data_IF_141652204014
#
_entry.id   IF_141652204014
#
_cell.length_a   1.000
_cell.length_b   1.000
_cell.length_c   1.000
_cell.angle_alpha   90.00
_cell.angle_beta   90.00
_cell.angle_gamma   90.00
#
_symmetry.space_group_name_H-M   'P 1'
#
loop_
_entity.id
_entity.type
_entity.pdbx_description
1 polymer ?
2 polymer ?
3 non-polymer ?
4 non-polymer ?
5 non-polymer ?
6 non-polymer ?
7 water ?
#
# COMPACT_ATOMS: atom_id res chain seq x y z
N UNK A 1 12.81 -2.95 6.73
CA UNK A 1 12.82 -1.49 6.96
C UNK A 1 14.12 -1.15 7.69
N UNK A 2 14.88 -0.18 7.14
CA UNK A 2 16.14 0.30 7.72
C UNK A 2 15.87 1.64 8.41
N UNK A 3 16.29 1.75 9.68
CA UNK A 3 16.22 2.98 10.44
C UNK A 3 14.85 3.48 10.83
N UNK A 4 13.90 2.55 11.00
CA UNK A 4 12.55 2.89 11.42
C UNK A 4 12.31 2.50 12.85
N UNK A 5 11.07 2.19 13.20
CA UNK A 5 10.76 1.77 14.57
C UNK A 5 9.74 0.67 14.49
N UNK A 6 9.51 -0.03 15.62
CA UNK A 6 8.49 -1.05 15.68
C UNK A 6 7.13 -0.30 15.54
N UNK A 7 6.23 -0.81 14.68
CA UNK A 7 4.89 -0.24 14.53
C UNK A 7 4.14 -0.75 15.78
N UNK A 8 3.71 0.11 16.74
CA UNK A 8 2.97 -0.43 17.90
C UNK A 8 1.83 -1.33 17.42
N UNK A 9 1.66 -2.49 18.06
CA UNK A 9 0.65 -3.49 17.68
C UNK A 9 -0.73 -2.86 17.41
N UNK A 10 -1.25 -3.09 16.22
CA UNK A 10 -2.54 -2.56 15.82
C UNK A 10 -2.48 -1.18 15.18
N UNK A 11 -1.29 -0.54 15.10
CA UNK A 11 -1.19 0.79 14.48
C UNK A 11 -0.98 0.74 12.96
N UNK A 12 -0.72 -0.45 12.36
CA UNK A 12 -0.59 -0.62 10.90
C UNK A 12 -1.60 -1.75 10.57
N UNK A 13 -2.93 -1.55 10.85
CA UNK A 13 -3.85 -2.70 10.74
C UNK A 13 -4.18 -3.19 9.35
N UNK A 14 -3.76 -2.47 8.31
CA UNK A 14 -3.94 -2.89 6.93
C UNK A 14 -2.73 -3.70 6.45
N UNK A 15 -1.63 -3.77 7.23
CA UNK A 15 -0.43 -4.49 6.80
C UNK A 15 -0.74 -5.97 6.57
N UNK A 16 -0.28 -6.50 5.44
CA UNK A 16 -0.45 -7.92 5.13
C UNK A 16 0.94 -8.57 5.12
N UNK A 17 1.00 -9.82 5.59
CA UNK A 17 2.19 -10.66 5.46
C UNK A 17 1.85 -11.78 4.48
N UNK A 18 2.64 -11.91 3.43
CA UNK A 18 2.45 -12.97 2.45
C UNK A 18 3.46 -14.08 2.71
N UNK A 19 2.97 -15.32 2.72
CA UNK A 19 3.75 -16.52 2.96
C UNK A 19 3.62 -17.50 1.80
N UNK A 20 4.71 -18.23 1.52
CA UNK A 20 4.73 -19.31 0.52
C UNK A 20 5.37 -20.52 1.22
N UNK A 21 4.58 -21.59 1.45
CA UNK A 21 5.06 -22.79 2.18
C UNK A 21 5.45 -22.42 3.62
N UNK A 22 4.77 -21.42 4.20
CA UNK A 22 5.02 -20.93 5.55
C UNK A 22 6.18 -19.98 5.72
N UNK A 23 6.93 -19.73 4.64
CA UNK A 23 8.09 -18.84 4.63
C UNK A 23 7.67 -17.44 4.18
N UNK A 24 8.27 -16.43 4.81
CA UNK A 24 8.03 -15.01 4.51
C UNK A 24 8.33 -14.74 3.05
N UNK A 25 7.37 -14.21 2.31
CA UNK A 25 7.58 -13.88 0.90
C UNK A 25 7.70 -12.36 0.69
N UNK A 26 6.66 -11.61 1.12
CA UNK A 26 6.47 -10.19 0.84
C UNK A 26 5.44 -9.63 1.79
N UNK A 27 5.19 -8.34 1.65
CA UNK A 27 4.13 -7.63 2.33
C UNK A 27 3.01 -7.37 1.33
N UNK A 28 1.96 -6.72 1.81
CA UNK A 28 0.81 -6.36 1.00
C UNK A 28 -0.03 -5.37 1.79
N UNK A 29 -1.08 -4.87 1.18
CA UNK A 29 -1.99 -3.92 1.85
C UNK A 29 -3.41 -4.39 1.63
N UNK A 30 -4.16 -4.53 2.72
CA UNK A 30 -5.59 -4.86 2.70
C UNK A 30 -6.34 -3.60 2.28
N UNK A 31 -7.19 -3.67 1.23
CA UNK A 31 -7.94 -2.47 0.81
C UNK A 31 -9.47 -2.63 1.03
N UNK A 32 -9.93 -3.85 1.36
CA UNK A 32 -11.30 -4.15 1.79
C UNK A 32 -11.26 -5.56 2.37
N UNK A 33 -12.39 -6.22 2.66
CA UNK A 33 -12.31 -7.56 3.30
C UNK A 33 -11.79 -8.71 2.43
N UNK A 34 -11.74 -8.59 1.08
CA UNK A 34 -11.27 -9.71 0.27
C UNK A 34 -10.06 -9.39 -0.62
N UNK A 35 -9.71 -8.13 -0.76
CA UNK A 35 -8.64 -7.71 -1.68
C UNK A 35 -7.43 -7.13 -0.99
N UNK A 36 -6.28 -7.52 -1.52
CA UNK A 36 -4.97 -7.13 -1.04
C UNK A 36 -4.16 -6.61 -2.23
N UNK A 37 -3.45 -5.50 -2.08
CA UNK A 37 -2.59 -5.06 -3.16
C UNK A 37 -1.15 -5.30 -2.72
N UNK A 38 -0.36 -5.85 -3.64
CA UNK A 38 1.05 -6.17 -3.38
C UNK A 38 1.89 -5.80 -4.63
N UNK A 39 3.14 -6.31 -4.75
CA UNK A 39 4.03 -6.05 -5.90
C UNK A 39 4.02 -7.27 -6.78
N UNK A 40 3.94 -7.06 -8.10
CA UNK A 40 3.98 -8.17 -9.06
C UNK A 40 5.29 -8.97 -8.94
N UNK A 41 6.43 -8.29 -8.63
CA UNK A 41 7.72 -8.98 -8.60
C UNK A 41 7.81 -10.06 -7.51
N UNK A 42 6.91 -10.00 -6.49
CA UNK A 42 6.79 -10.96 -5.39
C UNK A 42 6.48 -12.37 -5.93
N UNK A 43 5.86 -12.44 -7.11
CA UNK A 43 5.39 -13.71 -7.65
C UNK A 43 6.21 -14.26 -8.81
N UNK A 44 7.37 -13.66 -9.15
CA UNK A 44 8.21 -14.10 -10.28
C UNK A 44 8.70 -15.54 -10.15
N UNK A 45 8.98 -16.00 -8.94
CA UNK A 45 9.56 -17.32 -8.68
C UNK A 45 8.60 -18.33 -8.06
N UNK A 46 7.29 -18.02 -8.01
CA UNK A 46 6.30 -18.94 -7.42
C UNK A 46 6.01 -20.12 -8.35
N UNK A 47 6.04 -21.36 -7.78
CA UNK A 47 5.67 -22.58 -8.50
C UNK A 47 4.49 -23.23 -7.80
N UNK A 48 4.48 -23.16 -6.45
CA UNK A 48 3.43 -23.69 -5.59
C UNK A 48 2.36 -22.60 -5.34
N UNK A 49 1.59 -22.24 -6.40
CA UNK A 49 0.54 -21.22 -6.37
C UNK A 49 -0.51 -21.47 -5.28
N UNK A 50 -0.78 -22.75 -4.94
CA UNK A 50 -1.74 -23.19 -3.92
C UNK A 50 -1.25 -23.06 -2.46
N UNK A 51 0.05 -22.77 -2.25
CA UNK A 51 0.62 -22.63 -0.90
C UNK A 51 0.89 -21.17 -0.53
N UNK A 52 0.19 -20.25 -1.20
CA UNK A 52 0.31 -18.81 -0.96
C UNK A 52 -0.76 -18.39 0.04
N UNK A 53 -0.30 -17.85 1.19
CA UNK A 53 -1.17 -17.46 2.30
C UNK A 53 -0.98 -15.99 2.63
N UNK A 54 -2.08 -15.30 2.94
CA UNK A 54 -2.03 -13.91 3.40
C UNK A 54 -2.39 -13.92 4.88
N UNK A 55 -1.62 -13.22 5.69
CA UNK A 55 -1.86 -13.11 7.11
C UNK A 55 -2.16 -11.64 7.44
N UNK A 56 -3.32 -11.40 8.12
CA UNK A 56 -3.78 -10.06 8.58
C UNK A 56 -3.71 -10.07 10.10
N UNK A 57 -3.59 -8.90 10.72
CA UNK A 57 -3.52 -8.78 12.18
C UNK A 57 -2.21 -9.29 12.76
N UNK A 58 -1.22 -9.51 11.89
CA UNK A 58 0.10 -9.97 12.30
C UNK A 58 0.92 -8.82 12.90
N UNK A 59 1.77 -9.14 13.87
CA UNK A 59 2.62 -8.12 14.50
C UNK A 59 3.99 -8.75 14.82
N UNK A 60 4.00 -9.76 15.70
CA UNK A 60 5.22 -10.45 16.15
C UNK A 60 5.24 -11.86 15.55
N UNK A 61 6.25 -12.16 14.72
CA UNK A 61 6.35 -13.46 14.04
C UNK A 61 6.72 -14.65 14.96
N UNK A 62 7.19 -14.37 16.17
CA UNK A 62 7.61 -15.46 17.05
C UNK A 62 6.47 -16.01 17.91
N UNK A 63 5.33 -15.28 17.95
CA UNK A 63 4.21 -15.64 18.83
C UNK A 63 2.85 -15.52 18.14
N UNK A 64 1.95 -16.46 18.43
CA UNK A 64 0.56 -16.39 18.00
C UNK A 64 -0.22 -15.74 19.14
N UNK A 65 -0.82 -14.55 18.94
CA UNK A 65 -1.61 -13.93 20.03
C UNK A 65 -3.13 -14.01 19.83
N UNK A 66 -3.59 -14.62 18.76
CA UNK A 66 -5.04 -14.74 18.50
C UNK A 66 -5.63 -13.70 17.56
N UNK A 67 -4.93 -12.57 17.31
CA UNK A 67 -5.43 -11.53 16.38
C UNK A 67 -5.10 -11.80 14.93
N UNK A 68 -4.22 -12.78 14.67
CA UNK A 68 -3.81 -13.13 13.30
C UNK A 68 -4.93 -13.81 12.57
N UNK A 69 -5.11 -13.49 11.28
CA UNK A 69 -6.10 -14.14 10.43
C UNK A 69 -5.38 -14.53 9.15
N UNK A 70 -5.36 -15.82 8.85
CA UNK A 70 -4.74 -16.43 7.66
C UNK A 70 -5.80 -16.77 6.65
N UNK A 71 -5.51 -16.48 5.39
CA UNK A 71 -6.40 -16.77 4.28
C UNK A 71 -5.59 -17.23 3.11
N UNK A 72 -6.12 -18.22 2.36
CA UNK A 72 -5.51 -18.68 1.12
C UNK A 72 -5.76 -17.59 0.07
N UNK A 73 -4.79 -17.39 -0.81
CA UNK A 73 -4.89 -16.41 -1.89
C UNK A 73 -5.51 -17.18 -3.05
N UNK A 74 -6.73 -16.81 -3.42
CA UNK A 74 -7.48 -17.46 -4.49
C UNK A 74 -7.00 -17.01 -5.89
N UNK A 75 -6.57 -15.74 -6.02
CA UNK A 75 -6.15 -15.19 -7.31
C UNK A 75 -5.10 -14.11 -7.15
N UNK A 76 -4.13 -14.07 -8.07
CA UNK A 76 -3.06 -13.08 -8.15
C UNK A 76 -3.23 -12.44 -9.54
N UNK A 77 -3.59 -11.17 -9.56
CA UNK A 77 -3.83 -10.46 -10.83
C UNK A 77 -2.72 -9.47 -11.06
N UNK A 78 -2.06 -9.62 -12.20
CA UNK A 78 -0.92 -8.80 -12.57
C UNK A 78 -1.21 -8.05 -13.89
N UNK A 79 -0.79 -6.77 -14.06
CA UNK A 79 -1.06 -6.10 -15.34
C UNK A 79 -0.28 -6.73 -16.50
N UNK A 80 -0.87 -6.65 -17.70
CA UNK A 80 -0.28 -7.24 -18.91
C UNK A 80 1.06 -6.65 -19.26
N UNK A 81 1.30 -5.41 -18.80
CA UNK A 81 2.50 -4.64 -19.10
C UNK A 81 3.70 -4.99 -18.22
N UNK A 82 3.47 -5.72 -17.10
CA UNK A 82 4.53 -6.15 -16.20
C UNK A 82 5.36 -7.25 -16.87
N UNK A 83 6.69 -7.12 -16.84
CA UNK A 83 7.59 -8.12 -17.42
C UNK A 83 8.38 -8.76 -16.26
N UNK A 84 8.24 -10.08 -15.96
CA UNK A 84 9.02 -10.68 -14.86
C UNK A 84 10.51 -10.36 -14.93
N UNK A 85 11.09 -10.08 -13.78
CA UNK A 85 12.51 -9.74 -13.67
C UNK A 85 12.79 -8.27 -13.85
N UNK A 86 11.75 -7.46 -14.17
CA UNK A 86 11.93 -6.02 -14.38
C UNK A 86 11.14 -5.24 -13.31
N UNK A 87 11.20 -3.89 -13.35
CA UNK A 87 10.64 -3.04 -12.32
C UNK A 87 9.37 -2.30 -12.68
N UNK A 88 9.13 -2.00 -13.96
CA UNK A 88 7.95 -1.22 -14.34
C UNK A 88 6.64 -1.98 -14.06
N UNK A 89 5.55 -1.24 -13.72
CA UNK A 89 4.21 -1.83 -13.49
C UNK A 89 4.24 -2.88 -12.38
N UNK A 90 4.93 -2.56 -11.30
CA UNK A 90 5.15 -3.49 -10.20
C UNK A 90 3.97 -3.49 -9.22
N UNK A 91 2.87 -4.14 -9.64
CA UNK A 91 1.64 -4.22 -8.83
C UNK A 91 0.92 -5.55 -9.06
N UNK A 92 0.31 -6.06 -8.00
CA UNK A 92 -0.48 -7.29 -8.05
C UNK A 92 -1.71 -7.06 -7.21
N UNK A 93 -2.85 -7.58 -7.64
CA UNK A 93 -4.10 -7.50 -6.90
C UNK A 93 -4.48 -8.92 -6.52
N UNK A 94 -4.61 -9.19 -5.23
CA UNK A 94 -4.85 -10.53 -4.70
C UNK A 94 -6.25 -10.65 -4.15
N UNK A 95 -6.96 -11.69 -4.57
CA UNK A 95 -8.29 -12.00 -4.06
C UNK A 95 -8.08 -13.10 -3.01
N UNK A 96 -8.62 -12.88 -1.80
CA UNK A 96 -8.54 -13.85 -0.72
C UNK A 96 -9.64 -14.88 -0.94
N UNK A 97 -9.41 -16.14 -0.55
CA UNK A 97 -10.41 -17.20 -0.74
C UNK A 97 -11.69 -16.96 0.08
N UNK A 98 -11.54 -16.36 1.26
CA UNK A 98 -12.62 -16.05 2.18
C UNK A 98 -12.33 -14.66 2.74
N UNK A 99 -13.35 -13.80 2.98
CA UNK A 99 -13.04 -12.47 3.55
C UNK A 99 -12.34 -12.55 4.89
N UNK A 100 -11.52 -11.54 5.24
CA UNK A 100 -11.01 -11.44 6.61
C UNK A 100 -12.14 -10.78 7.43
N UNK A 101 -12.10 -10.93 8.75
CA UNK A 101 -13.04 -10.30 9.67
C UNK A 101 -12.39 -8.98 10.17
N UNK A 102 -13.06 -7.85 9.95
CA UNK A 102 -12.55 -6.56 10.44
C UNK A 102 -12.67 -6.51 11.95
N UNK A 103 -11.58 -6.13 12.61
CA UNK A 103 -11.47 -6.08 14.08
C UNK A 103 -10.59 -4.85 14.37
N UNK A 104 -10.28 -4.58 15.65
CA UNK A 104 -9.37 -3.47 16.00
C UNK A 104 -8.00 -3.71 15.37
N UNK A 105 -7.66 -4.97 15.07
CA UNK A 105 -6.33 -5.30 14.54
C UNK A 105 -6.28 -5.56 13.05
N UNK A 106 -7.45 -5.59 12.38
CA UNK A 106 -7.51 -5.86 10.93
C UNK A 106 -8.46 -4.81 10.34
N UNK A 107 -7.92 -3.84 9.61
CA UNK A 107 -8.69 -2.74 9.03
C UNK A 107 -8.11 -2.46 7.65
N UNK A 108 -8.94 -2.21 6.61
CA UNK A 108 -8.35 -1.88 5.30
C UNK A 108 -7.83 -0.45 5.21
N UNK A 109 -6.90 -0.22 4.31
CA UNK A 109 -6.38 1.10 3.99
C UNK A 109 -7.27 1.62 2.85
N UNK A 110 -7.63 2.92 2.82
CA UNK A 110 -8.48 3.41 1.71
C UNK A 110 -7.74 3.42 0.40
N UNK A 111 -8.31 2.80 -0.63
CA UNK A 111 -7.76 2.92 -1.97
C UNK A 111 -8.41 4.25 -2.45
N UNK A 112 -7.64 5.32 -2.73
CA UNK A 112 -8.28 6.60 -3.07
C UNK A 112 -8.74 6.66 -4.51
N UNK A 113 -9.50 7.71 -4.86
CA UNK A 113 -9.84 7.97 -6.27
C UNK A 113 -8.59 8.52 -6.95
N UNK A 114 -8.45 8.30 -8.27
CA UNK A 114 -7.27 8.76 -9.01
C UNK A 114 -7.05 10.28 -8.87
N UNK A 115 -8.11 11.09 -9.15
CA UNK A 115 -8.02 12.56 -9.10
C UNK A 115 -7.60 13.03 -7.73
N UNK A 116 -8.28 12.56 -6.69
CA UNK A 116 -7.90 12.91 -5.32
C UNK A 116 -6.40 12.57 -5.03
N UNK A 117 -5.95 11.40 -5.51
CA UNK A 117 -4.57 10.94 -5.31
C UNK A 117 -3.54 11.78 -6.06
N UNK A 118 -3.82 12.11 -7.32
CA UNK A 118 -2.90 12.91 -8.12
C UNK A 118 -2.84 14.40 -7.71
N UNK A 119 -3.98 15.00 -7.45
CA UNK A 119 -4.00 16.43 -7.18
C UNK A 119 -3.87 16.80 -5.69
N UNK A 120 -4.03 15.84 -4.78
CA UNK A 120 -3.93 16.17 -3.37
C UNK A 120 -2.91 15.27 -2.66
N UNK A 121 -3.10 13.94 -2.69
CA UNK A 121 -2.23 13.00 -1.95
C UNK A 121 -0.80 13.06 -2.41
N UNK A 122 -0.58 13.24 -3.72
CA UNK A 122 0.75 13.29 -4.30
C UNK A 122 1.61 14.45 -3.74
N UNK A 123 0.97 15.42 -3.04
CA UNK A 123 1.66 16.58 -2.45
C UNK A 123 1.81 16.50 -0.96
N UNK A 124 1.31 15.43 -0.32
CA UNK A 124 1.55 15.24 1.12
C UNK A 124 3.01 14.76 1.13
N UNK A 125 3.90 15.51 1.82
CA UNK A 125 5.35 15.24 1.81
C UNK A 125 5.70 13.87 2.35
N UNK A 126 5.31 13.61 3.60
CA UNK A 126 5.68 12.38 4.27
C UNK A 126 4.59 11.35 4.24
N UNK A 127 5.00 10.08 4.15
CA UNK A 127 4.10 8.92 4.20
C UNK A 127 4.79 7.79 4.96
N UNK A 128 4.04 6.78 5.40
CA UNK A 128 4.62 5.68 6.16
C UNK A 128 4.79 4.44 5.29
N UNK A 129 5.95 3.78 5.43
CA UNK A 129 6.27 2.51 4.76
C UNK A 129 6.51 1.49 5.86
N UNK A 130 6.05 0.26 5.68
CA UNK A 130 6.14 -0.74 6.73
C UNK A 130 6.38 -2.18 6.21
N UNK A 131 6.91 -3.03 7.07
CA UNK A 131 7.15 -4.43 6.71
C UNK A 131 8.03 -5.17 7.70
N UNK A 132 8.19 -6.48 7.47
CA UNK A 132 9.02 -7.36 8.28
C UNK A 132 10.29 -7.67 7.50
N UNK A 133 10.70 -6.75 6.63
CA UNK A 133 11.91 -6.89 5.85
C UNK A 133 13.16 -6.69 6.68
N UNK A 134 14.29 -6.78 6.01
CA UNK A 134 15.63 -6.65 6.59
C UNK A 134 15.78 -5.33 7.32
N UNK A 135 16.42 -5.40 8.48
CA UNK A 135 16.68 -4.21 9.30
C UNK A 135 17.89 -3.46 8.81
N UNK A 136 18.68 -4.10 7.93
CA UNK A 136 19.94 -3.56 7.35
C UNK A 136 20.12 -4.21 6.04
N UNK A 137 20.88 -3.57 5.15
CA UNK A 137 21.32 -4.14 3.88
C UNK A 137 22.23 -5.34 4.26
N UNK A 138 21.95 -6.54 3.70
CA UNK A 138 22.66 -7.81 3.99
C UNK A 138 22.50 -8.26 5.47
N UNK A 139 21.39 -7.86 6.10
CA UNK A 139 21.09 -8.19 7.48
C UNK A 139 19.82 -9.01 7.65
N UNK A 140 19.54 -9.44 8.87
CA UNK A 140 18.38 -10.26 9.22
C UNK A 140 17.07 -9.46 9.12
N UNK A 141 15.97 -10.17 8.85
CA UNK A 141 14.61 -9.62 8.74
C UNK A 141 14.09 -9.37 10.15
N UNK A 142 13.07 -8.50 10.29
CA UNK A 142 12.49 -8.16 11.59
C UNK A 142 11.49 -9.19 12.10
N UNK A 143 11.43 -9.40 13.43
CA UNK A 143 10.42 -10.27 14.04
C UNK A 143 9.15 -9.47 14.34
N UNK A 144 9.29 -8.17 14.59
CA UNK A 144 8.14 -7.30 14.84
C UNK A 144 7.99 -6.36 13.67
N UNK A 145 6.73 -6.05 13.31
CA UNK A 145 6.46 -5.14 12.20
C UNK A 145 7.11 -3.77 12.42
N UNK A 146 7.86 -3.30 11.41
CA UNK A 146 8.54 -2.03 11.47
C UNK A 146 7.86 -0.99 10.57
N UNK A 147 8.01 0.28 10.92
CA UNK A 147 7.41 1.38 10.19
C UNK A 147 8.44 2.52 10.07
N UNK A 148 8.40 3.25 8.96
CA UNK A 148 9.29 4.36 8.70
C UNK A 148 8.53 5.47 7.97
N UNK A 149 8.81 6.72 8.36
CA UNK A 149 8.27 7.93 7.73
C UNK A 149 9.25 8.37 6.66
N UNK A 150 8.79 8.47 5.41
CA UNK A 150 9.65 8.85 4.28
C UNK A 150 9.09 10.02 3.49
N UNK A 151 9.93 11.01 3.05
CA UNK A 151 9.39 12.10 2.21
C UNK A 151 9.38 11.72 0.73
N UNK A 152 8.36 12.17 0.01
CA UNK A 152 8.22 11.90 -1.42
C UNK A 152 8.97 12.97 -2.17
N UNK A 153 9.57 12.56 -3.29
CA UNK A 153 10.33 13.44 -4.17
C UNK A 153 9.69 13.50 -5.52
N UNK A 154 9.83 14.67 -6.19
CA UNK A 154 9.40 14.84 -7.58
C UNK A 154 10.43 14.04 -8.38
N UNK A 155 10.01 13.32 -9.44
CA UNK A 155 10.94 12.47 -10.21
C UNK A 155 12.17 13.23 -10.74
N UNK A 156 12.00 14.49 -11.22
CA UNK A 156 13.11 15.34 -11.69
C UNK A 156 14.17 15.44 -10.58
N UNK A 157 13.74 15.76 -9.35
CA UNK A 157 14.60 15.86 -8.17
C UNK A 157 15.27 14.54 -7.84
N UNK A 158 14.52 13.40 -7.92
CA UNK A 158 15.09 12.07 -7.65
C UNK A 158 16.22 11.76 -8.63
N UNK A 159 15.98 12.00 -9.95
CA UNK A 159 16.95 11.78 -11.04
C UNK A 159 18.22 12.62 -10.87
N UNK A 160 18.06 13.89 -10.41
CA UNK A 160 19.16 14.84 -10.17
C UNK A 160 19.94 14.51 -8.88
N UNK A 161 19.23 14.21 -7.78
CA UNK A 161 19.80 13.89 -6.45
C UNK A 161 20.43 12.49 -6.33
N UNK A 162 20.18 11.58 -7.31
CA UNK A 162 20.71 10.22 -7.26
C UNK A 162 22.11 10.07 -7.87
N UNK A 163 22.89 9.09 -7.35
CA UNK A 163 24.25 8.79 -7.78
C UNK A 163 24.24 8.05 -9.13
N UNK A 169 18.03 0.97 -13.28
CA UNK A 169 16.77 1.16 -14.01
C UNK A 169 16.29 2.61 -14.05
N UNK A 170 15.37 2.90 -14.98
CA UNK A 170 14.75 4.21 -15.17
C UNK A 170 13.56 4.40 -14.21
N UNK A 171 13.25 5.65 -13.86
CA UNK A 171 12.10 5.98 -13.02
C UNK A 171 11.01 6.47 -13.97
N UNK A 172 10.00 5.62 -14.18
CA UNK A 172 8.89 5.83 -15.11
C UNK A 172 7.76 6.59 -14.44
N UNK A 173 6.69 6.89 -15.19
CA UNK A 173 5.51 7.58 -14.67
C UNK A 173 4.63 6.65 -13.80
N UNK A 174 4.98 5.35 -13.76
CA UNK A 174 4.30 4.32 -12.97
C UNK A 174 5.03 4.08 -11.65
N UNK A 175 5.96 4.98 -11.31
CA UNK A 175 6.79 4.93 -10.11
C UNK A 175 6.94 6.31 -9.49
N UNK A 176 7.43 6.35 -8.23
CA UNK A 176 7.84 7.58 -7.58
C UNK A 176 8.93 7.25 -6.57
N UNK A 177 9.80 8.23 -6.28
CA UNK A 177 10.87 8.07 -5.29
C UNK A 177 10.41 8.59 -3.98
N UNK A 178 10.90 7.98 -2.90
CA UNK A 178 10.68 8.44 -1.55
C UNK A 178 11.80 7.95 -0.65
N UNK A 179 12.15 8.77 0.32
CA UNK A 179 13.20 8.38 1.24
C UNK A 179 14.29 9.41 1.44
N UNK A 180 15.50 8.93 1.69
CA UNK A 180 16.68 9.70 2.06
C UNK A 180 17.88 9.21 1.30
N UNK A 181 18.81 10.12 0.98
CA UNK A 181 20.04 9.80 0.24
C UNK A 181 21.29 9.66 1.15
N UNK A 182 21.15 9.81 2.48
CA UNK A 182 22.29 9.76 3.40
C UNK A 182 22.59 8.35 3.97
N UNK A 183 21.98 7.32 3.39
CA UNK A 183 22.15 5.92 3.78
C UNK A 183 21.67 5.52 5.16
N UNK A 184 20.67 6.24 5.72
CA UNK A 184 20.18 5.93 7.07
C UNK A 184 18.82 5.26 7.16
N UNK A 185 17.90 5.58 6.23
CA UNK A 185 16.50 5.14 6.32
C UNK A 185 15.97 4.71 4.98
N UNK A 186 15.31 3.54 4.93
CA UNK A 186 14.76 3.05 3.67
C UNK A 186 13.93 1.81 3.90
N UNK A 187 13.16 1.39 2.90
CA UNK A 187 12.51 0.09 3.00
C UNK A 187 13.53 -0.90 2.40
N UNK A 188 13.31 -2.22 2.55
CA UNK A 188 14.27 -3.23 2.10
C UNK A 188 13.59 -4.34 1.32
N UNK A 189 14.38 -5.30 0.80
CA UNK A 189 13.94 -6.41 -0.06
C UNK A 189 12.67 -7.14 0.42
N UNK A 190 12.66 -7.55 1.69
CA UNK A 190 11.55 -8.27 2.30
C UNK A 190 10.34 -7.41 2.63
N UNK A 191 10.44 -6.10 2.42
CA UNK A 191 9.29 -5.19 2.63
C UNK A 191 8.45 -5.06 1.34
N UNK A 192 8.95 -5.59 0.21
CA UNK A 192 8.35 -5.58 -1.14
C UNK A 192 6.86 -5.84 -1.07
N UNK A 193 6.08 -5.06 -1.80
CA UNK A 193 4.63 -5.25 -1.82
C UNK A 193 3.89 -4.53 -0.72
N UNK A 194 4.62 -4.08 0.31
CA UNK A 194 4.04 -3.41 1.47
C UNK A 194 3.50 -2.03 1.18
N UNK A 195 2.71 -1.44 2.11
CA UNK A 195 2.12 -0.11 1.87
C UNK A 195 3.04 1.09 2.04
N UNK A 196 2.80 2.10 1.21
CA UNK A 196 3.32 3.47 1.35
C UNK A 196 1.98 4.18 1.56
N UNK A 197 1.70 4.50 2.81
CA UNK A 197 0.40 5.05 3.26
C UNK A 197 0.52 6.55 3.59
N UNK A 198 -0.42 7.35 3.06
CA UNK A 198 -0.45 8.82 3.20
C UNK A 198 -1.64 9.29 4.04
N UNK A 199 -1.37 10.11 5.05
CA UNK A 199 -2.41 10.67 5.91
C UNK A 199 -2.98 11.96 5.31
N UNK A 200 -4.30 12.08 5.28
CA UNK A 200 -4.95 13.30 4.81
C UNK A 200 -6.27 13.51 5.55
N UNK A 201 -6.33 14.63 6.31
CA UNK A 201 -7.52 15.06 7.05
C UNK A 201 -8.15 13.93 7.87
N UNK A 202 -7.31 13.29 8.68
CA UNK A 202 -7.72 12.26 9.63
C UNK A 202 -7.86 10.86 9.05
N UNK A 203 -7.53 10.65 7.77
CA UNK A 203 -7.67 9.33 7.11
C UNK A 203 -6.43 8.92 6.34
N UNK A 204 -6.13 7.59 6.35
CA UNK A 204 -4.95 7.07 5.63
C UNK A 204 -5.34 6.45 4.30
N UNK A 205 -4.50 6.68 3.27
CA UNK A 205 -4.74 6.18 1.93
C UNK A 205 -3.56 5.47 1.35
N UNK A 206 -3.84 4.54 0.42
CA UNK A 206 -2.79 3.83 -0.32
C UNK A 206 -2.29 4.68 -1.50
N UNK A 207 -0.99 5.08 -1.46
CA UNK A 207 -0.36 5.87 -2.53
C UNK A 207 0.79 5.16 -3.21
N UNK A 208 1.41 4.20 -2.54
CA UNK A 208 2.56 3.52 -3.12
C UNK A 208 2.67 2.07 -2.68
N UNK A 209 3.52 1.31 -3.34
CA UNK A 209 3.81 -0.09 -3.01
C UNK A 209 5.33 -0.18 -2.98
N UNK A 210 5.92 -0.78 -1.90
CA UNK A 210 7.37 -1.02 -1.83
C UNK A 210 7.74 -1.85 -3.07
N UNK A 211 8.55 -1.26 -3.95
CA UNK A 211 8.87 -1.88 -5.23
C UNK A 211 10.35 -2.24 -5.40
N UNK A 212 11.25 -1.25 -5.46
CA UNK A 212 12.68 -1.53 -5.71
C UNK A 212 13.61 -0.39 -5.28
N UNK A 213 14.90 -0.69 -5.31
CA UNK A 213 15.97 0.25 -5.00
C UNK A 213 17.34 -0.40 -5.20
N UNK A 214 18.40 0.44 -5.20
CA UNK A 214 19.78 -0.04 -5.35
C UNK A 214 20.25 -0.38 -3.94
N UNK A 215 20.24 -1.68 -3.60
CA UNK A 215 20.53 -2.15 -2.24
C UNK A 215 19.47 -1.60 -1.30
N UNK A 216 19.80 -1.47 -0.01
CA UNK A 216 18.90 -0.91 1.02
C UNK A 216 19.64 0.18 1.73
N UNK A 217 19.07 1.38 1.75
CA UNK A 217 19.67 2.57 2.37
C UNK A 217 21.12 2.83 1.85
N UNK A 218 21.30 2.76 0.51
CA UNK A 218 22.57 3.01 -0.18
C UNK A 218 22.69 4.53 -0.34
N UNK A 219 23.86 5.11 0.06
CA UNK A 219 24.11 6.56 -0.05
C UNK A 219 23.91 7.03 -1.49
N UNK A 220 23.22 8.15 -1.66
CA UNK A 220 22.92 8.72 -2.97
C UNK A 220 21.76 8.04 -3.69
N UNK A 221 21.03 7.14 -3.00
CA UNK A 221 19.89 6.44 -3.60
C UNK A 221 18.64 6.55 -2.73
N UNK A 222 17.46 6.51 -3.39
CA UNK A 222 16.15 6.59 -2.73
C UNK A 222 15.38 5.30 -3.01
N UNK A 223 14.34 5.04 -2.22
CA UNK A 223 13.42 3.93 -2.45
C UNK A 223 12.54 4.27 -3.62
N UNK A 224 12.15 3.25 -4.41
CA UNK A 224 11.27 3.43 -5.57
C UNK A 224 9.99 2.65 -5.28
N UNK A 225 8.85 3.33 -5.45
CA UNK A 225 7.51 2.84 -5.13
C UNK A 225 6.64 2.85 -6.34
N UNK A 226 5.75 1.85 -6.46
CA UNK A 226 4.76 1.81 -7.54
C UNK A 226 3.77 2.96 -7.30
N UNK A 227 3.54 3.78 -8.32
CA UNK A 227 2.63 4.91 -8.25
C UNK A 227 1.22 4.35 -8.42
N UNK A 228 0.59 4.02 -7.30
CA UNK A 228 -0.73 3.37 -7.22
C UNK A 228 -1.84 4.18 -7.99
N UNK A 229 -1.76 5.52 -8.01
CA UNK A 229 -2.77 6.38 -8.70
C UNK A 229 -2.98 6.04 -10.16
N UNK A 230 -1.94 5.51 -10.82
CA UNK A 230 -1.97 5.10 -12.23
C UNK A 230 -2.82 3.85 -12.42
N UNK A 231 -3.07 3.08 -11.34
CA UNK A 231 -3.78 1.78 -11.39
C UNK A 231 -5.15 1.74 -10.75
N UNK A 232 -5.66 2.89 -10.25
CA UNK A 232 -6.98 2.96 -9.55
C UNK A 232 -8.12 2.34 -10.36
N UNK A 233 -8.30 2.78 -11.59
CA UNK A 233 -9.37 2.30 -12.50
C UNK A 233 -9.15 0.83 -12.85
N UNK A 234 -7.89 0.43 -13.09
CA UNK A 234 -7.53 -0.96 -13.39
C UNK A 234 -7.94 -1.85 -12.20
N UNK A 235 -7.59 -1.44 -10.96
CA UNK A 235 -7.92 -2.15 -9.72
C UNK A 235 -9.43 -2.23 -9.50
N UNK A 236 -10.15 -1.10 -9.68
CA UNK A 236 -11.60 -1.01 -9.49
C UNK A 236 -12.38 -1.89 -10.43
N UNK A 237 -11.97 -1.94 -11.71
CA UNK A 237 -12.62 -2.80 -12.70
C UNK A 237 -12.45 -4.27 -12.31
N UNK A 238 -11.25 -4.67 -11.90
CA UNK A 238 -11.00 -6.05 -11.48
C UNK A 238 -11.79 -6.46 -10.25
N UNK A 239 -11.91 -5.55 -9.26
CA UNK A 239 -12.67 -5.84 -8.04
C UNK A 239 -14.16 -6.00 -8.31
N UNK A 240 -14.67 -5.43 -9.41
CA UNK A 240 -16.08 -5.57 -9.79
C UNK A 240 -16.27 -6.81 -10.69
N UNK A 241 -15.20 -7.60 -10.94
CA UNK A 241 -15.29 -8.76 -11.83
C UNK A 241 -15.43 -10.08 -11.10
N UNK A 242 -16.00 -11.08 -11.79
CA UNK A 242 -16.17 -12.43 -11.25
C UNK A 242 -14.86 -13.17 -11.21
N UNK A 243 -14.57 -13.98 -10.15
CA UNK A 243 -13.33 -14.76 -10.16
C UNK A 243 -13.25 -15.70 -11.37
N UNK A 244 -12.02 -16.06 -11.75
CA UNK A 244 -11.74 -16.95 -12.88
C UNK A 244 -10.93 -18.13 -12.41
N UNK A 245 -11.07 -19.32 -13.05
CA UNK A 245 -10.23 -20.47 -12.64
C UNK A 245 -8.74 -20.16 -12.83
N UNK A 246 -7.89 -20.78 -12.02
CA UNK A 246 -6.44 -20.57 -12.03
C UNK A 246 -6.04 -19.43 -11.11
N UNK A 247 -4.94 -19.57 -10.35
CA UNK A 247 -4.50 -18.56 -9.40
C UNK A 247 -3.98 -17.32 -10.11
N UNK A 248 -3.00 -17.49 -11.00
CA UNK A 248 -2.45 -16.35 -11.73
C UNK A 248 -3.32 -15.86 -12.87
N UNK A 249 -3.58 -14.55 -12.89
CA UNK A 249 -4.33 -13.92 -13.97
C UNK A 249 -3.58 -12.70 -14.49
N UNK A 250 -3.34 -12.63 -15.79
CA UNK A 250 -2.73 -11.44 -16.36
C UNK A 250 -3.90 -10.64 -16.95
N UNK A 251 -4.02 -9.36 -16.57
CA UNK A 251 -5.12 -8.52 -17.02
C UNK A 251 -4.65 -7.33 -17.82
N UNK A 252 -5.35 -7.01 -18.95
CA UNK A 252 -4.92 -5.87 -19.79
C UNK A 252 -4.73 -4.59 -19.00
N UNK A 253 -3.62 -3.91 -19.26
CA UNK A 253 -3.34 -2.60 -18.70
C UNK A 253 -3.05 -1.68 -19.89
N UNK A 254 -3.69 -0.48 -20.03
CA UNK A 254 -4.69 0.15 -19.14
C UNK A 254 -6.02 -0.63 -19.03
N UNK B 1 -12.57 23.95 -9.18
CA UNK B 1 -12.68 24.13 -7.73
C UNK B 1 -11.88 23.03 -7.00
N UNK B 2 -11.95 21.78 -7.48
CA UNK B 2 -11.31 20.59 -6.91
C UNK B 2 -9.78 20.63 -6.92
N UNK B 3 -9.16 21.27 -7.93
CA UNK B 3 -7.68 21.32 -8.01
C UNK B 3 -7.06 22.08 -6.84
N UNK B 4 -7.77 23.13 -6.37
CA UNK B 4 -7.35 24.01 -5.29
C UNK B 4 -7.86 23.55 -3.91
N UNK B 5 -6.92 23.11 -3.04
CA UNK B 5 -7.13 22.63 -1.68
C UNK B 5 -8.26 21.58 -1.56
N UNK B 6 -8.33 20.68 -2.58
CA UNK B 6 -9.29 19.58 -2.68
C UNK B 6 -10.77 20.06 -2.72
N UNK B 7 -10.98 21.29 -3.18
CA UNK B 7 -12.28 21.96 -3.26
C UNK B 7 -12.91 22.18 -1.89
N UNK B 8 -12.08 22.10 -0.84
CA UNK B 8 -12.50 22.14 0.56
C UNK B 8 -13.00 20.79 1.07
N UNK B 9 -13.01 19.74 0.22
CA UNK B 9 -13.51 18.40 0.59
C UNK B 9 -12.58 17.67 1.55
N UNK B 10 -13.14 16.91 2.48
CA UNK B 10 -12.31 16.10 3.38
C UNK B 10 -11.74 14.88 2.61
N UNK B 11 -12.54 14.31 1.72
CA UNK B 11 -12.17 13.17 0.89
C UNK B 11 -12.24 13.50 -0.62
N UNK B 12 -13.23 12.97 -1.38
CA UNK B 12 -13.27 13.13 -2.84
C UNK B 12 -14.02 14.36 -3.29
N UNK B 13 -13.63 14.90 -4.45
CA UNK B 13 -14.18 16.13 -5.03
C UNK B 13 -14.52 15.94 -6.50
N UNK B 14 -15.74 16.32 -6.91
CA UNK B 14 -16.18 16.31 -8.32
C UNK B 14 -16.54 17.74 -8.74
N UNK B 15 -15.97 18.19 -9.87
CA UNK B 15 -16.29 19.51 -10.44
C UNK B 15 -17.54 19.35 -11.28
N UNK B 16 -18.40 20.37 -11.25
CA UNK B 16 -19.64 20.35 -12.01
C UNK B 16 -19.74 21.55 -12.97
N UNK B 17 -20.68 21.45 -13.95
CA UNK B 17 -20.94 22.48 -14.96
C UNK B 17 -21.22 23.81 -14.27
N UNK B 18 -20.22 24.69 -14.33
CA UNK B 18 -20.23 26.00 -13.68
C UNK B 18 -19.27 26.06 -12.51
N UNK B 19 -19.62 26.86 -11.48
CA UNK B 19 -18.83 27.01 -10.25
C UNK B 19 -19.29 25.98 -9.17
N UNK B 20 -20.09 24.97 -9.58
CA UNK B 20 -20.61 23.91 -8.72
C UNK B 20 -19.54 22.86 -8.39
N UNK B 21 -19.61 22.33 -7.16
CA UNK B 21 -18.68 21.32 -6.65
C UNK B 21 -19.46 20.36 -5.73
N UNK B 22 -19.19 19.04 -5.84
CA UNK B 22 -19.80 18.04 -4.96
C UNK B 22 -18.68 17.25 -4.28
N UNK B 23 -18.65 17.23 -2.95
CA UNK B 23 -17.71 16.41 -2.20
C UNK B 23 -18.34 15.06 -2.06
N UNK B 24 -17.52 14.04 -1.98
CA UNK B 24 -17.97 12.68 -1.83
C UNK B 24 -17.05 11.98 -0.87
N UNK B 25 -17.43 10.77 -0.45
CA UNK B 25 -16.71 9.99 0.54
C UNK B 25 -16.50 8.58 0.03
N UNK B 26 -15.48 7.90 0.57
CA UNK B 26 -15.24 6.48 0.32
C UNK B 26 -16.39 5.71 0.98
N UNK B 27 -16.64 4.46 0.55
CA UNK B 27 -17.62 3.56 1.15
C UNK B 27 -17.34 3.43 2.64
N UNK B 28 -18.40 3.26 3.44
CA UNK B 28 -18.28 3.19 4.89
C UNK B 28 -18.23 4.57 5.53
N UNK B 29 -18.51 5.63 4.74
CA UNK B 29 -18.56 7.03 5.20
C UNK B 29 -19.76 7.71 4.55
N UNK B 30 -20.28 8.76 5.22
CA UNK B 30 -21.38 9.57 4.69
C UNK B 30 -20.95 11.05 4.79
N UNK B 31 -21.40 11.85 3.83
CA UNK B 31 -21.10 13.27 3.78
C UNK B 31 -22.02 14.03 4.76
N UNK B 32 -21.44 14.93 5.56
CA UNK B 32 -22.23 15.73 6.51
C UNK B 32 -22.97 16.88 5.78
N UNK B 33 -23.91 17.56 6.48
CA UNK B 33 -24.69 18.66 5.88
C UNK B 33 -23.83 19.89 5.53
N UNK B 34 -22.58 19.95 6.03
CA UNK B 34 -21.65 21.01 5.64
C UNK B 34 -21.20 20.82 4.19
N UNK B 35 -21.44 19.63 3.65
CA UNK B 35 -21.12 19.29 2.27
C UNK B 35 -19.66 19.00 2.00
N UNK B 36 -18.83 18.95 3.05
CA UNK B 36 -17.38 18.71 2.89
C UNK B 36 -16.86 17.54 3.77
N UNK B 37 -17.41 17.38 4.97
CA UNK B 37 -16.93 16.41 5.96
C UNK B 37 -17.50 15.03 5.76
N UNK B 38 -16.68 14.02 6.03
CA UNK B 38 -17.08 12.61 5.91
C UNK B 38 -17.13 11.98 7.29
N UNK B 39 -18.23 11.33 7.63
CA UNK B 39 -18.32 10.66 8.93
C UNK B 39 -18.43 9.11 8.73
N UNK B 40 -17.77 8.27 9.56
CA UNK B 40 -17.92 6.82 9.42
C UNK B 40 -19.37 6.35 9.61
N UNK B 41 -19.81 5.36 8.83
CA UNK B 41 -21.15 4.76 8.95
C UNK B 41 -21.03 3.30 9.41
N UNK B 42 -19.77 2.82 9.54
CA UNK B 42 -19.48 1.44 9.92
C UNK B 42 -18.54 1.43 11.09
N UNK B 43 -18.41 0.28 11.74
CA UNK B 43 -17.54 0.11 12.88
C UNK B 43 -16.04 0.23 12.50
N UNK B 44 -15.65 -0.34 11.35
CA UNK B 44 -14.25 -0.33 10.92
C UNK B 44 -14.05 0.35 9.55
N UNK B 45 -14.23 1.70 9.48
CA UNK B 45 -14.06 2.38 8.18
C UNK B 45 -12.60 2.31 7.75
N UNK B 46 -12.34 2.33 6.43
CA UNK B 46 -10.98 2.26 5.89
C UNK B 46 -10.13 3.45 6.36
N UNK B 47 -8.82 3.23 6.47
CA UNK B 47 -7.87 4.30 6.78
C UNK B 47 -7.94 4.95 8.15
N UNK B 48 -8.63 4.32 9.10
CA UNK B 48 -8.71 4.78 10.51
C UNK B 48 -8.20 3.67 11.40
N UNK B 49 -7.47 4.03 12.46
CA UNK B 49 -6.82 3.10 13.37
C UNK B 49 -7.61 3.01 14.66
N UNK B 50 -8.37 1.91 14.84
CA UNK B 50 -9.22 1.78 16.03
C UNK B 50 -8.54 2.02 17.38
N UNK B 51 -7.33 1.47 17.63
CA UNK B 51 -6.72 1.67 18.96
C UNK B 51 -6.42 3.18 19.22
N UNK B 52 -6.16 3.96 18.13
CA UNK B 52 -5.91 5.39 18.25
C UNK B 52 -7.22 6.20 18.33
N UNK B 53 -8.25 5.76 17.57
CA UNK B 53 -9.59 6.36 17.55
C UNK B 53 -10.29 6.24 18.91
N UNK B 54 -10.14 5.08 19.58
CA UNK B 54 -10.75 4.79 20.88
C UNK B 54 -9.96 5.37 22.08
N UNK B 55 -8.76 5.91 21.82
CA UNK B 55 -7.86 6.51 22.82
C UNK B 55 -8.26 7.95 23.17
X LIG C 1 13.74 -2.31 -2.14
X LIG C 1 12.63 -1.48 -2.15
X LIG C 1 14.99 -1.80 -1.76
X LIG C 1 15.11 -0.47 -1.37
X LIG C 1 12.77 -0.17 -1.77
X LIG C 1 13.99 0.35 -1.37
X LIG C 1 13.73 -3.64 -2.42
X LIG C 1 11.25 0.95 -1.82
X LIG C 1 16.08 -2.63 -1.72
X LIG C 1 12.45 -4.28 -2.61
X LIG C 1 11.64 -1.79 -2.49
X LIG C 1 16.07 -0.07 -1.05
X LIG C 1 14.08 1.39 -1.08
X LIG C 1 16.77 -2.17 -2.27
X LIG C 1 12.71 -5.32 -2.78
X LIG C 1 11.93 -3.91 -3.49
X LIG C 1 11.81 -4.19 -1.74
X LIG D 1 2.06 -13.24 15.74
X LIG E 1 -9.26 -19.28 3.48
X LIG E 1 -10.13 -18.98 4.61
X LIG E 1 -9.78 -20.44 2.83
X LIG E 1 -9.20 -18.20 2.59
X LIG E 1 -7.96 -19.59 3.99
X LIG F 1 7.34 -22.21 -4.74
X LIG F 1 6.97 -23.55 -5.19
X LIG F 1 6.22 -21.31 -4.92
X LIG F 1 8.49 -21.76 -5.53
X LIG F 1 7.70 -22.29 -3.35
X LIG G 1 17.33 5.39 -7.28
X LIG G 1 16.48 4.35 -6.76
X LIG G 1 16.70 6.02 -8.43
X LIG G 1 17.56 6.43 -6.27
X LIG G 1 18.58 4.75 -7.71
X LIG H 1 -12.73 -0.30 -2.44
X LIG H 1 -13.42 0.27 -1.27
X LIG H 1 -13.32 -1.63 -2.69
X LIG H 1 -12.92 0.58 -3.57
X LIG H 1 -11.31 -0.48 -2.26
X LIG I 1 4.02 -14.34 -13.45
X LIG I 1 4.32 -12.96 -13.41
X LIG I 1 5.23 -15.18 -13.12
X LIG I 1 4.82 -16.44 -12.58
X LIG I 1 6.07 -15.41 -14.36
X LIG I 1 7.43 -15.67 -14.01
X LIG J 1 1.85 5.18 13.16
X LIG J 1 2.37 3.86 13.05
X LIG J 1 0.37 5.24 12.82
X LIG J 1 -0.10 6.58 13.03
X LIG J 1 0.03 4.81 11.41
X LIG J 1 0.50 3.52 11.08
X LIG K 1 10.13 -16.82 -3.90
X LIG K 1 11.27 -15.97 -3.90
X LIG K 1 10.54 -18.27 -3.97
X LIG K 1 11.56 -18.54 -3.00
X LIG K 1 9.33 -19.12 -3.67
X LIG K 1 9.71 -20.48 -3.47
#
# INVERSE_FOLDING_TARGET
IVGGKVCPKGECPWQVLLLVNGAQLCGGTLINTIWVVSAAHCFDKIKNWRNLIAVLGEHDLSEHDGDEQSRRVAQVIIPSTYVPGTTNHDIALLRLHQPVVLTDHVVPLCLPERTFSERTLAFVRFSLVSGWGQLLDRGATALELMVLNVPRLMTQDCLQQSRKVGDSPNITEYMFCAGYSDGSKDSCKGDSGGPHATHYRGTWYLTGIVSWGQGCATVGHFGVYTRVSQYIEWLQKLMRSEPRPGVLLRAPFP
ICVNENGGCEQYCSDHTGTKRSCRCHEGYSLLADGVSCTPTVEYPCGKIPILEKR
3Z7 C1 C2 C3 C4 C5 C6 O7 BR8 O9 C10 H11 H12 H13 H14 H15 H16 H17
CA CA
SO4 S O1 O2 O3 O4
SO4 S O1 O2 O3 O4
SO4 S O1 O2 O3 O4
SO4 S O1 O2 O3 O4
GOL C1 O1 C2 O2 C3 O3
GOL C1 O1 C2 O2 C3 O3
GOL C1 O1 C2 O2 C3 O3
#
